data_IF_235042143746
#
_entry.id   IF_235042143746
#
_cell.length_a   1.000
_cell.length_b   1.000
_cell.length_c   1.000
_cell.angle_alpha   90.00
_cell.angle_beta   90.00
_cell.angle_gamma   90.00
#
_symmetry.space_group_name_H-M   'P 1'
#
loop_
_entity.id
_entity.type
_entity.pdbx_description
1 polymer ?
#
# COMPACT_ATOMS: atom_id res chain seq x y z
N UNK A 1 4.62 14.02 -7.67
CA UNK A 1 4.42 13.18 -6.72
C UNK A 1 3.43 12.28 -8.24
N UNK A 2 3.89 11.13 -8.42
CA UNK A 2 3.44 10.36 -9.97
C UNK A 2 1.66 10.12 -9.40
N UNK A 3 0.57 10.55 -10.53
CA UNK A 3 -0.71 10.13 -9.98
C UNK A 3 -1.40 8.89 -9.58
N UNK A 4 -0.32 8.18 -9.52
CA UNK A 4 -0.76 6.59 -9.07
C UNK A 4 -0.39 6.41 -7.94
N UNK A 5 0.55 7.67 -7.15
CA UNK A 5 0.56 7.82 -5.73
C UNK A 5 -0.64 8.47 -5.21
N UNK A 6 -0.78 9.36 -5.90
CA UNK A 6 -1.88 10.49 -5.33
C UNK A 6 -3.13 9.70 -4.97
N UNK A 7 -3.26 8.27 -6.30
CA UNK A 7 -4.62 7.36 -6.39
C UNK A 7 -4.36 7.14 -5.20
N UNK A 8 -3.22 5.79 -4.76
CA UNK A 8 -3.15 5.09 -3.81
C UNK A 8 -3.49 6.02 -2.21
N UNK A 9 -3.10 6.96 -2.15
CA UNK A 9 -2.95 7.83 -0.85
C UNK A 9 -4.54 7.91 -0.80
N UNK A 10 -5.46 8.29 -1.81
CA UNK A 10 -6.73 8.84 -1.43
C UNK A 10 -7.60 7.58 -1.04
N UNK A 11 -7.13 6.33 -1.65
CA UNK A 11 -7.80 5.13 -1.15
C UNK A 11 -7.28 4.81 0.06
N UNK A 12 -6.09 4.99 0.29
CA UNK A 12 -5.86 5.08 2.19
C UNK A 12 -6.96 5.77 2.80
N UNK A 13 -6.59 6.66 2.33
CA UNK A 13 -8.14 7.45 3.24
C UNK A 13 -9.14 7.49 3.40
N UNK A 14 -9.59 6.64 1.98
CA UNK A 14 -11.13 6.37 2.45
C UNK A 14 -11.49 5.23 3.09
N UNK A 15 -10.06 4.52 3.00
CA UNK A 15 -10.51 3.03 3.90
C UNK A 15 -9.68 3.33 5.04
N UNK A 16 -9.35 4.18 5.64
CA UNK A 16 -8.64 4.23 6.92
C UNK A 16 -7.34 3.22 6.86
N UNK A 17 -6.82 3.21 6.01
CA UNK A 17 -5.32 2.39 5.57
C UNK A 17 -4.07 3.29 5.78
N UNK A 18 -2.90 2.93 6.94
CA UNK A 18 -2.13 3.97 7.02
C UNK A 18 -1.06 3.76 5.69
N UNK A 19 -1.32 5.13 5.33
CA UNK A 19 -0.13 5.85 4.02
C UNK A 19 1.68 5.05 4.40
N UNK A 20 2.03 5.71 5.19
CA UNK A 20 3.44 4.89 5.98
C UNK A 20 3.41 3.21 5.43
N UNK A 21 2.74 2.24 6.07
CA UNK A 21 2.25 1.28 5.91
C UNK A 21 2.31 0.73 4.30
N UNK A 22 1.43 1.29 3.63
CA UNK A 22 1.43 1.23 1.92
C UNK A 22 2.55 1.52 1.23
N UNK A 23 3.22 2.87 1.94
CA UNK A 23 4.21 3.13 0.86
C UNK A 23 5.56 1.88 1.10
N UNK A 24 5.54 1.38 2.51
CA UNK A 24 6.44 0.61 3.18
C UNK A 24 6.33 -1.18 2.34
N UNK A 25 5.16 -1.21 1.91
CA UNK A 25 4.81 -2.31 0.68
C UNK A 25 5.00 -2.38 -0.68
N UNK A 26 4.95 -0.49 -1.31
CA UNK A 26 5.25 -0.54 -2.64
C UNK A 26 7.01 -0.86 -2.58
N UNK A 27 7.41 0.17 -1.90
CA UNK A 27 8.79 0.00 -1.54
C UNK A 27 9.76 -1.59 -1.24
N UNK A 28 8.98 -2.31 -0.48
CA UNK A 28 9.03 -3.95 -0.93
C UNK A 28 8.86 -4.30 -2.38
N UNK A 29 7.85 -4.69 -2.79
CA UNK A 29 7.92 -4.60 -4.52
C UNK A 29 8.86 -4.18 -5.19
N UNK A 30 9.35 -3.23 -4.84
CA UNK A 30 10.44 -2.06 -5.55
C UNK A 30 11.87 -3.03 -5.51
N UNK A 31 12.05 -2.62 -4.47
CA UNK A 31 13.16 -2.95 -3.77
C UNK A 31 13.60 -4.42 -3.83
N UNK A 32 12.77 -5.16 -3.31
CA UNK A 32 12.73 -7.23 -2.91
C UNK A 32 12.63 -7.62 -3.90
N UNK A 33 11.66 -7.11 -4.79
CA UNK A 33 10.85 -8.12 -6.01
C UNK A 33 11.36 -7.62 -6.97
N UNK A 34 12.07 -6.18 -7.28
CA UNK A 34 12.77 -5.65 -8.52
C UNK A 34 11.19 -4.82 -9.42
N UNK A 35 10.43 -4.81 -9.03
CA UNK A 35 9.41 -4.08 -9.58
C UNK A 35 9.42 -3.25 -9.76
N UNK A 36 8.96 -2.30 -11.29
CA UNK A 36 8.29 -1.21 -11.74
C UNK A 36 7.53 -0.81 -10.30
N UNK A 37 8.24 0.92 -10.77
CA UNK A 37 6.72 1.68 -9.69
C UNK A 37 5.09 1.55 -10.14
N UNK A 38 5.55 1.49 -10.69
CA UNK A 38 3.86 1.32 -11.69
C UNK A 38 3.37 0.12 -11.75
N UNK A 39 4.04 -0.80 -11.48
CA UNK A 39 3.73 -2.60 -11.28
C UNK A 39 3.47 -2.51 -9.60
N UNK A 40 4.20 -2.18 -9.09
CA UNK A 40 3.99 -1.94 -7.82
C UNK A 40 3.19 -1.20 -7.30
N UNK A 41 2.43 -0.20 -7.64
CA UNK A 41 1.32 0.87 -7.08
C UNK A 41 0.06 0.28 -7.54
N UNK A 42 -0.13 0.00 -8.84
CA UNK A 42 -0.87 -0.53 -9.62
C UNK A 42 -1.52 -1.70 -8.93
N UNK A 43 -0.06 -3.16 -8.47
CA UNK A 43 -0.79 -4.22 -7.51
C UNK A 43 -1.30 -3.68 -5.96
N UNK A 44 -0.51 -3.03 -5.43
CA UNK A 44 -1.16 -2.39 -4.28
C UNK A 44 -2.54 -1.64 -4.38
N UNK A 45 -2.97 -0.74 -5.38
CA UNK A 45 -4.14 -0.43 -5.81
C UNK A 45 -4.78 -1.70 -5.79
N UNK A 46 -4.70 -3.09 -6.28
CA UNK A 46 -5.49 -3.84 -6.56
C UNK A 46 -5.89 -4.45 -5.63
N UNK A 47 -5.23 -4.67 -4.29
CA UNK A 47 -5.41 -5.02 -3.11
C UNK A 47 -7.21 -4.77 -2.58
N UNK A 48 -7.49 -3.74 -2.95
CA UNK A 48 -8.56 -2.90 -2.08
C UNK A 48 -9.38 -3.10 -3.30
N UNK A 49 -9.50 -3.30 -4.57
CA UNK A 49 -11.00 -3.56 -4.83
C UNK A 49 -11.16 -4.74 -5.16
N UNK A 50 -10.46 -5.57 -4.86
CA UNK A 50 -10.99 -7.50 -4.46
C UNK A 50 -11.75 -7.38 -3.41
N UNK A 51 -11.85 -6.48 -2.66
CA UNK A 51 -12.30 -6.69 -1.47
C UNK A 51 -11.98 -7.46 -0.40
N UNK A 52 -10.88 -8.11 -0.47
CA UNK A 52 -9.86 -8.98 0.24
C UNK A 52 -9.53 -7.88 1.16
N UNK A 53 -9.37 -6.51 1.16
CA UNK A 53 -8.94 -5.38 2.51
C UNK A 53 -9.65 -4.30 2.56
N UNK A 54 -10.22 -4.66 3.52
CA UNK A 54 -11.25 -3.14 4.08
C UNK A 54 -10.65 -2.53 4.99
N UNK A 55 -9.38 -2.95 5.46
CA UNK A 55 -8.00 -2.00 6.33
C UNK A 55 -6.78 -2.97 6.58
N UNK A 56 -5.70 -2.42 5.86
CA UNK A 56 -4.73 -3.08 6.19
C UNK A 56 -4.16 -2.20 7.44
N UNK A 57 -3.76 -2.60 9.06
CA UNK A 57 -2.74 -1.97 9.29
C UNK A 57 -1.51 -2.88 9.39
N UNK A 58 -0.46 -1.76 9.40
CA UNK A 58 0.77 -2.30 9.47
C UNK A 58 1.18 -2.80 11.02
N UNK A 59 1.43 -3.91 11.10
CA UNK A 59 1.91 -4.45 12.30
C UNK A 59 3.31 -4.76 12.78
N UNK A 60 4.12 -3.66 13.78
CA UNK A 60 5.03 -4.33 13.78
C UNK A 60 5.26 -5.73 14.69
N UNK A 61 6.81 -5.96 14.61
CA UNK A 61 7.53 -7.15 15.16
C UNK A 61 6.58 -7.70 16.38
N UNK A 62 6.27 -6.74 17.34
CA UNK A 62 5.60 -6.73 18.44
C UNK A 62 3.98 -6.91 18.42
N UNK A 63 3.33 -7.06 17.25
CA UNK A 63 2.13 -7.11 16.80
C UNK A 63 1.26 -5.60 17.18
N UNK A 64 2.14 -4.82 17.47
CA UNK A 64 1.27 -3.33 17.47
C UNK A 64 1.37 -2.31 16.38
N UNK A 65 0.15 -1.96 16.21
CA UNK A 65 -0.11 -0.92 15.02
C UNK A 65 1.08 0.01 15.28
N UNK A 66 1.55 0.10 13.99
CA UNK A 66 2.90 1.50 13.92
C UNK A 66 2.46 2.22 12.84
#
# INVERSE_FOLDING_TARGET
>A
MSELREKLYKICEETETSKEGMEKLVDYYIKSLGWSEEKAVNYAISLFHKGTIRKIKFLGKDGKEL
#
